data_IF_815867097842
#
_entry.id   IF_815867097842
#
_cell.length_a   1.000
_cell.length_b   1.000
_cell.length_c   1.000
_cell.angle_alpha   90.00
_cell.angle_beta   90.00
_cell.angle_gamma   90.00
#
_symmetry.space_group_name_H-M   'P 1'
#
loop_
_entity.id
_entity.type
_entity.pdbx_description
1 polymer ?
#
# COMPACT_ATOMS: atom_id res chain seq x y z
N UNK A 1 -19.24 -0.62 -8.01
CA UNK A 1 -20.65 -0.71 -7.24
C UNK A 1 -21.32 0.63 -6.88
N UNK A 2 -20.58 2.05 -6.44
CA UNK A 2 -21.45 3.18 -6.46
C UNK A 2 -21.70 3.69 -7.71
N UNK A 3 -20.56 3.91 -8.55
CA UNK A 3 -21.00 4.85 -10.30
C UNK A 3 -22.02 4.19 -10.65
N UNK A 4 -22.30 2.82 -10.67
CA UNK A 4 -23.73 2.22 -11.15
C UNK A 4 -25.03 3.09 -10.56
N UNK A 5 -25.19 3.21 -9.33
CA UNK A 5 -26.41 3.93 -8.70
C UNK A 5 -26.38 4.36 -9.21
N UNK A 6 -25.28 5.83 -9.00
CA UNK A 6 -24.96 7.48 -9.17
C UNK A 6 -25.18 7.31 -10.74
N UNK A 7 -24.93 6.66 -11.48
CA UNK A 7 -25.05 6.70 -13.47
C UNK A 7 -26.57 6.27 -13.80
N UNK A 8 -26.73 5.16 -12.97
CA UNK A 8 -28.16 4.36 -13.73
C UNK A 8 -27.24 3.64 -15.45
N UNK A 9 -26.62 3.47 -15.03
CA UNK A 9 -25.81 2.60 -16.76
C UNK A 9 -25.04 1.10 -15.94
N UNK A 10 -25.32 0.35 -16.82
CA UNK A 10 -24.89 -1.15 -17.19
C UNK A 10 -23.19 -0.96 -17.67
N UNK A 11 -23.12 -1.41 -17.26
CA UNK A 11 -21.04 -1.50 -17.57
C UNK A 11 -20.73 -2.83 -17.86
N UNK A 12 -19.73 -2.97 -18.60
CA UNK A 12 -18.88 -4.38 -18.89
C UNK A 12 -18.45 -4.83 -17.49
N UNK A 13 -18.22 -6.46 -17.31
CA UNK A 13 -17.57 -6.89 -16.33
C UNK A 13 -15.68 -6.08 -16.11
N UNK A 14 -15.68 -5.63 -15.17
CA UNK A 14 -14.30 -5.12 -14.94
C UNK A 14 -13.51 -5.96 -14.91
N UNK A 15 -12.17 -5.88 -15.40
CA UNK A 15 -10.95 -7.23 -15.25
C UNK A 15 -10.67 -6.84 -13.91
N UNK A 16 -10.42 -5.89 -13.12
CA UNK A 16 -9.74 -5.43 -11.71
C UNK A 16 -10.53 -6.22 -10.64
N UNK A 17 -11.84 -6.54 -10.90
CA UNK A 17 -12.81 -6.79 -10.35
C UNK A 17 -13.12 -8.49 -10.62
N UNK A 18 -12.84 -9.09 -11.33
CA UNK A 18 -12.69 -10.38 -11.87
C UNK A 18 -11.49 -11.06 -11.04
N UNK A 19 -10.57 -10.35 -11.60
CA UNK A 19 -9.10 -10.95 -11.04
C UNK A 19 -9.29 -10.70 -9.42
N UNK A 20 -9.43 -10.04 -8.69
CA UNK A 20 -9.95 -9.36 -7.86
C UNK A 20 -10.61 -11.23 -7.08
N UNK A 21 -11.97 -10.82 -7.51
CA UNK A 21 -12.79 -11.79 -7.10
C UNK A 21 -12.16 -13.85 -7.26
N UNK A 22 -11.49 -13.80 -8.30
CA UNK A 22 -10.64 -15.45 -8.90
C UNK A 22 -9.32 -15.54 -7.67
N UNK A 23 -8.54 -14.55 -7.40
CA UNK A 23 -7.61 -14.21 -6.57
C UNK A 23 -7.92 -14.34 -4.95
N UNK A 24 -9.20 -13.99 -4.24
CA UNK A 24 -9.40 -14.01 -3.31
C UNK A 24 -9.08 -14.66 -1.75
N UNK A 25 -9.45 -16.54 -2.29
CA UNK A 25 -8.34 -17.38 -1.99
C UNK A 25 -7.08 -17.40 -1.62
N UNK A 26 -6.98 -16.95 -3.20
CA UNK A 26 -4.71 -16.90 -2.47
C UNK A 26 -4.21 -15.64 -1.75
N UNK A 27 -5.08 -14.75 -2.27
CA UNK A 27 -4.73 -12.83 -1.60
C UNK A 27 -5.39 -13.23 0.00
N UNK A 28 -6.46 -14.14 0.60
CA UNK A 28 -6.88 -14.07 2.00
C UNK A 28 -5.74 -15.41 2.60
N UNK A 29 -5.46 -16.18 2.24
CA UNK A 29 -4.21 -17.19 2.50
C UNK A 29 -2.78 -16.17 2.80
N UNK A 30 -3.04 -15.51 1.65
CA UNK A 30 -1.26 -14.58 1.46
C UNK A 30 -1.10 -13.72 3.23
N UNK A 31 -1.65 -13.14 2.88
CA UNK A 31 -2.24 -12.15 4.22
C UNK A 31 -2.30 -13.03 5.80
N UNK A 32 -2.57 -14.55 5.37
CA UNK A 32 -2.62 -14.92 7.08
C UNK A 32 -1.09 -15.61 6.86
N UNK A 33 -0.72 -16.27 6.32
CA UNK A 33 0.61 -16.78 6.46
C UNK A 33 2.05 -15.94 5.93
N UNK A 34 1.66 -14.42 5.68
CA UNK A 34 2.62 -13.94 5.34
C UNK A 34 4.03 -13.74 6.63
N UNK A 35 4.46 -13.31 6.35
CA UNK A 35 6.17 -12.70 7.56
C UNK A 35 6.18 -11.20 7.78
N UNK A 36 6.04 -10.44 8.59
CA UNK A 36 6.09 -9.08 8.68
C UNK A 36 5.78 -8.30 7.84
N UNK A 37 4.44 -8.47 6.85
CA UNK A 37 3.70 -7.67 5.79
C UNK A 37 4.13 -8.30 5.24
N UNK A 38 5.25 -8.97 4.23
CA UNK A 38 5.90 -9.62 2.93
C UNK A 38 5.64 -11.33 3.03
N UNK A 39 5.03 -11.38 1.80
CA UNK A 39 4.37 -12.81 0.83
C UNK A 39 5.54 -13.37 0.91
N UNK A 40 5.39 -14.57 1.20
CA UNK A 40 5.93 -16.11 0.14
C UNK A 40 6.20 -16.01 -1.29
N UNK A 41 4.93 -15.62 -1.85
CA UNK A 41 4.79 -15.63 -3.64
C UNK A 41 3.67 -14.08 -3.65
N UNK A 42 3.86 -13.77 -4.87
CA UNK A 42 3.13 -12.69 -5.23
C UNK A 42 1.88 -13.40 -5.76
N UNK A 43 1.09 -12.51 -5.30
CA UNK A 43 -0.36 -12.44 -5.98
C UNK A 43 -0.59 -11.57 -7.28
N UNK A 44 -0.72 -12.10 -7.96
CA UNK A 44 -0.85 -10.97 -9.14
C UNK A 44 -2.64 -10.89 -9.55
N UNK A 45 -3.00 -9.74 -9.67
CA UNK A 45 -4.07 -8.61 -9.81
C UNK A 45 -3.80 -8.11 -11.42
N UNK A 46 -5.10 -7.46 -11.92
CA UNK A 46 -5.16 -6.90 -12.66
C UNK A 46 -5.75 -5.11 -12.69
N UNK A 47 -5.63 -4.22 -13.39
CA UNK A 47 -6.01 -2.73 -13.61
C UNK A 47 -6.88 -3.00 -14.09
N UNK A 48 -7.61 -1.57 -14.04
CA UNK A 48 -8.90 -1.41 -15.79
C UNK A 48 -8.42 -1.68 -16.23
N UNK A 49 -7.61 -0.96 -17.08
CA UNK A 49 -6.92 -0.80 -17.59
C UNK A 49 -6.27 -2.10 -18.49
N UNK A 50 -6.16 -2.76 -17.75
CA UNK A 50 -5.66 -4.68 -18.34
C UNK A 50 -4.08 -4.56 -17.65
N UNK A 51 -3.33 -4.15 -17.13
CA UNK A 51 -2.13 -3.85 -16.82
C UNK A 51 -2.16 -4.83 -15.20
N UNK A 52 -1.40 -5.69 -15.35
CA UNK A 52 -1.11 -6.57 -14.29
C UNK A 52 -0.53 -5.67 -13.12
N UNK A 53 -1.10 -5.99 -11.55
CA UNK A 53 -0.25 -6.15 -10.42
C UNK A 53 0.33 -6.69 -9.81
N UNK A 54 1.44 -6.99 -9.28
CA UNK A 54 1.98 -7.81 -8.40
C UNK A 54 2.26 -7.24 -6.58
N UNK A 55 0.98 -8.11 -6.31
CA UNK A 55 0.56 -7.89 -4.79
C UNK A 55 1.92 -9.02 -3.83
N UNK A 56 2.53 -8.29 -3.36
CA UNK A 56 3.80 -9.21 -2.31
C UNK A 56 3.95 -8.24 -1.38
N UNK A 57 2.86 -7.86 -1.15
CA UNK A 57 3.26 -7.06 0.94
C UNK A 57 1.72 -6.70 0.82
N UNK A 58 1.02 -6.91 2.37
CA UNK A 58 -0.15 -6.51 2.87
C UNK A 58 -0.56 -4.76 2.54
N UNK A 59 0.45 -4.32 3.11
CA UNK A 59 0.61 -3.14 2.59
C UNK A 59 -0.25 -2.67 1.38
N UNK A 60 0.17 -3.06 0.38
CA UNK A 60 -0.33 -2.87 -1.02
C UNK A 60 -1.60 -3.42 -1.09
N UNK A 61 -2.36 -4.30 -0.70
CA UNK A 61 -3.68 -4.58 -0.59
C UNK A 61 -4.90 -3.92 0.62
N UNK A 62 -3.99 -3.72 1.69
CA UNK A 62 -5.03 -3.44 2.64
C UNK A 62 -6.03 -2.42 2.55
N UNK A 63 -5.98 -1.26 1.61
CA UNK A 63 -7.41 -0.47 1.86
C UNK A 63 -7.88 -1.55 0.47
N UNK A 64 -7.77 -2.27 -0.10
CA UNK A 64 -8.84 -2.95 -1.01
C UNK A 64 -9.76 -3.68 -0.58
N UNK A 65 -9.20 -4.81 0.70
CA UNK A 65 -9.65 -5.82 1.07
C UNK A 65 -10.33 -5.66 2.43
N UNK A 66 -11.56 -5.50 2.57
CA UNK A 66 -12.41 -5.31 3.86
C UNK A 66 -12.71 -6.65 4.72
N UNK A 67 -12.76 -7.78 4.20
CA UNK A 67 -13.24 -9.26 5.08
C UNK A 67 -12.14 -10.13 3.91
N UNK A 68 -11.56 -11.10 4.81
CA UNK A 68 -10.87 -12.15 4.34
C UNK A 68 -11.37 -13.70 4.17
N UNK A 69 -11.16 -14.44 3.91
CA UNK A 69 -11.43 -15.78 4.14
C UNK A 69 -10.69 -16.69 5.37
N UNK A 70 -11.13 -16.91 6.46
CA UNK A 70 -10.26 -17.49 7.32
C UNK A 70 -9.71 -18.52 7.08
N UNK A 71 -8.04 -18.36 7.26
CA UNK A 71 -7.58 -19.80 7.24
C UNK A 71 -7.08 -20.09 8.59
N UNK A 72 -6.38 -19.81 8.90
CA UNK A 72 -5.97 -19.72 10.14
C UNK A 72 -4.97 -19.03 11.14
N UNK A 73 -4.87 -19.21 12.40
CA UNK A 73 -4.51 -18.29 13.39
C UNK A 73 -3.12 -17.94 12.93
N UNK A 74 -2.88 -16.50 13.79
CA UNK A 74 -1.74 -15.95 13.86
C UNK A 74 -1.00 -17.00 15.14
N UNK A 75 0.05 -17.14 14.71
CA UNK A 75 1.18 -17.46 15.98
C UNK A 75 1.12 -16.33 16.70
N UNK A 76 0.60 -16.67 18.33
CA UNK A 76 1.00 -15.62 19.05
C UNK A 76 2.42 -15.37 19.11
N UNK A 77 3.01 -14.02 18.01
CA UNK A 77 4.32 -13.56 18.48
C UNK A 77 3.85 -12.43 20.05
N UNK A 78 5.00 -13.05 21.09
CA UNK A 78 4.97 -12.41 21.49
C UNK A 78 5.37 -10.59 21.80
N UNK A 79 5.53 -10.46 20.90
CA UNK A 79 5.07 -8.43 20.56
C UNK A 79 4.67 -8.38 18.78
N UNK A 80 3.52 -7.16 19.21
CA UNK A 80 2.71 -6.51 18.13
C UNK A 80 0.91 -7.35 18.11
N UNK A 81 0.34 -6.98 18.99
CA UNK A 81 -1.13 -7.15 18.64
C UNK A 81 -1.40 -6.53 17.11
N UNK A 82 -1.39 -7.08 16.05
CA UNK A 82 -2.51 -6.83 15.03
C UNK A 82 -4.07 -6.20 15.62
N UNK A 83 -4.72 -5.03 15.11
CA UNK A 83 -5.77 -4.50 15.78
C UNK A 83 -7.24 -4.96 14.71
N UNK A 84 -7.19 -6.22 14.64
CA UNK A 84 -8.23 -7.23 13.58
C UNK A 84 -8.38 -8.22 14.50
N UNK A 85 -9.56 -7.89 15.84
CA UNK A 85 -10.12 -9.15 16.31
C UNK A 85 -11.03 -9.82 15.46
N UNK A 86 -11.15 -11.22 15.42
CA UNK A 86 -11.99 -11.87 15.01
C UNK A 86 -13.43 -12.19 15.74
N UNK A 87 -14.24 -11.77 14.81
CA UNK A 87 -16.13 -11.95 14.95
C UNK A 87 -16.38 -13.18 15.39
N UNK A 88 -15.65 -14.12 15.06
CA UNK A 88 -16.00 -15.51 14.95
C UNK A 88 -14.98 -16.12 16.46
N UNK A 89 -15.68 -17.05 17.35
CA UNK A 89 -14.80 -17.72 18.13
C UNK A 89 -14.55 -19.27 17.14
N UNK A 90 -13.07 -19.52 17.08
CA UNK A 90 -12.89 -20.48 16.52
C UNK A 90 -12.22 -21.58 17.75
N UNK A 91 -12.34 -22.66 17.62
CA UNK A 91 -12.55 -23.61 18.41
C UNK A 91 -11.16 -25.20 18.12
N UNK A 92 -10.39 -24.82 17.32
CA UNK A 92 -9.60 -25.70 16.74
C UNK A 92 -8.51 -24.91 15.37
N UNK A 93 -7.28 -24.65 16.42
CA UNK A 93 -6.15 -23.54 16.20
C UNK A 93 -5.50 -24.44 15.21
N UNK A 94 -5.32 -24.75 13.87
CA UNK A 94 -4.52 -24.55 13.10
C UNK A 94 -3.47 -23.33 12.43
N UNK A 95 -2.27 -23.18 12.98
CA UNK A 95 -1.60 -22.45 13.09
C UNK A 95 -0.22 -22.30 12.24
N UNK A 96 -0.38 -20.73 11.24
CA UNK A 96 0.42 -20.17 10.38
C UNK A 96 1.70 -20.72 10.23
N UNK A 97 2.57 -21.48 9.54
CA UNK A 97 3.95 -21.35 9.31
C UNK A 97 4.58 -19.74 9.14
N UNK A 98 5.54 -19.62 9.71
CA UNK A 98 6.15 -18.36 9.23
C UNK A 98 7.46 -18.24 8.16
N UNK A 99 6.91 -17.56 7.16
CA UNK A 99 8.12 -18.05 6.05
C UNK A 99 8.84 -17.04 5.81
N UNK A 100 10.20 -17.17 5.14
CA UNK A 100 11.50 -16.80 4.90
C UNK A 100 11.41 -15.73 3.77
N UNK A 101 10.56 -14.31 3.42
CA UNK A 101 10.65 -13.96 2.10
C UNK A 101 12.11 -13.30 1.74
N UNK A 102 12.61 -13.12 0.82
CA UNK A 102 13.93 -12.76 0.35
C UNK A 102 13.04 -11.90 -0.11
N UNK A 103 12.98 -9.99 0.25
CA UNK A 103 12.76 -9.04 -0.71
C UNK A 103 13.25 -7.47 -0.24
N UNK A 104 13.50 -6.86 -1.30
CA UNK A 104 13.97 -5.53 -1.35
C UNK A 104 13.36 -4.59 -0.55
N UNK A 105 13.78 -3.78 0.23
CA UNK A 105 13.62 -2.86 0.71
C UNK A 105 13.64 -1.80 -0.22
N UNK A 106 12.77 -0.94 -0.74
CA UNK A 106 13.08 -0.10 -1.83
C UNK A 106 12.81 1.37 -0.83
N UNK A 107 13.94 1.67 -0.56
CA UNK A 107 14.43 3.08 -1.41
C UNK A 107 15.56 2.73 -2.49
N UNK A 108 15.94 4.02 -3.43
CA UNK A 108 16.83 3.69 -4.45
C UNK A 108 17.96 2.34 -4.35
N UNK A 109 17.19 1.32 -5.41
CA UNK A 109 18.51 0.35 -5.39
C UNK A 109 19.33 -0.61 -4.77
N UNK A 110 18.79 -0.93 -3.32
CA UNK A 110 19.53 -1.67 -2.46
C UNK A 110 18.48 -3.03 -1.69
N UNK A 111 19.37 -4.32 -2.17
CA UNK A 111 19.02 -5.34 -2.04
C UNK A 111 19.01 -5.97 -0.76
N UNK A 112 17.89 -5.88 0.38
CA UNK A 112 17.93 -6.13 0.97
C UNK A 112 16.90 -7.71 1.79
N UNK A 113 17.34 -8.20 3.24
CA UNK A 113 17.22 -9.24 3.66
C UNK A 113 16.49 -9.12 5.03
N UNK A 114 15.02 -9.29 4.81
CA UNK A 114 14.46 -9.07 6.11
C UNK A 114 14.23 -10.80 6.82
N UNK A 115 15.24 -10.57 8.05
CA UNK A 115 15.64 -12.06 8.83
C UNK A 115 14.46 -12.24 10.15
N UNK A 116 14.59 -13.62 10.43
CA UNK A 116 13.31 -14.23 11.40
C UNK A 116 13.97 -13.94 12.65
N UNK A 117 15.33 -13.38 12.89
CA UNK A 117 16.14 -12.74 13.80
C UNK A 117 16.23 -11.53 14.25
N UNK A 118 15.15 -10.83 13.15
CA UNK A 118 14.98 -9.37 13.34
C UNK A 118 15.79 -8.52 12.49
N UNK A 119 16.94 -9.27 11.75
CA UNK A 119 17.78 -8.39 11.48
C UNK A 119 17.83 -8.04 9.72
N UNK A 120 17.84 -6.86 9.72
CA UNK A 120 18.09 -6.20 7.97
C UNK A 120 19.06 -6.51 7.62
N UNK A 121 19.69 -7.05 6.46
CA UNK A 121 21.32 -6.89 5.93
C UNK A 121 21.16 -6.90 4.22
N UNK A 122 22.20 -5.94 4.08
CA UNK A 122 22.32 -5.97 2.39
C UNK A 122 23.66 -6.14 2.20
N UNK A 123 23.56 -6.91 1.01
CA UNK A 123 24.82 -7.38 0.06
C UNK A 123 25.68 -6.25 -0.74
N UNK A 124 25.48 -5.17 -1.18
CA UNK A 124 25.85 -4.11 -1.48
C UNK A 124 25.40 -2.46 -1.72
N UNK A 125 25.87 -1.93 -1.78
CA UNK A 125 25.57 -0.22 -1.58
C UNK A 125 26.66 0.64 -2.07
N UNK A 126 25.97 1.37 -3.27
CA UNK A 126 26.31 3.20 -2.97
C UNK A 126 24.83 3.64 -3.79
N UNK A 127 24.03 4.79 -3.37
CA UNK A 127 24.84 6.20 -3.14
C UNK A 127 24.30 7.37 -2.40
N UNK A 128 24.99 7.54 -1.90
CA UNK A 128 24.63 9.44 -1.02
C UNK A 128 24.67 9.49 0.30
N UNK A 129 23.54 8.83 0.90
CA UNK A 129 23.61 8.96 2.24
C UNK A 129 23.59 8.17 3.14
N UNK A 130 24.16 8.06 4.03
CA UNK A 130 24.28 7.24 5.42
C UNK A 130 22.88 7.29 6.22
N UNK A 131 22.56 5.36 6.25
CA UNK A 131 21.38 5.49 6.75
C UNK A 131 21.59 5.38 8.63
N UNK A 132 20.86 6.49 9.31
CA UNK A 132 21.60 6.59 10.81
C UNK A 132 20.06 5.68 11.13
N UNK A 133 20.47 5.34 12.80
CA UNK A 133 19.08 5.40 13.72
C UNK A 133 18.53 6.69 14.49
N UNK A 134 17.47 7.38 14.56
CA UNK A 134 16.95 8.05 14.30
C UNK A 134 16.22 7.85 15.34
N UNK A 135 15.54 9.04 16.65
CA UNK A 135 14.11 8.87 16.93
C UNK A 135 13.03 9.07 16.53
N UNK A 136 12.18 7.86 16.27
CA UNK A 136 10.81 7.58 15.57
C UNK A 136 10.02 8.43 15.76
N UNK A 137 9.71 9.68 15.02
CA UNK A 137 8.45 10.54 14.98
C UNK A 137 7.65 10.59 13.47
N UNK A 138 7.82 9.33 13.07
CA UNK A 138 6.70 8.86 11.92
C UNK A 138 6.91 9.52 10.57
N UNK A 139 8.24 9.61 10.35
CA UNK A 139 8.44 10.63 9.63
C UNK A 139 8.74 9.88 7.98
N UNK A 140 8.29 10.65 6.74
CA UNK A 140 8.41 9.63 5.46
C UNK A 140 9.56 9.40 5.61
N UNK A 141 10.84 9.75 5.78
CA UNK A 141 11.82 9.51 5.85
C UNK A 141 12.48 8.17 7.04
N UNK A 142 11.49 7.44 7.55
CA UNK A 142 11.92 6.81 8.20
C UNK A 142 10.71 5.73 8.07
N UNK A 143 10.39 5.55 6.69
CA UNK A 143 8.84 4.73 6.19
C UNK A 143 9.66 3.93 5.26
N UNK A 144 9.08 2.25 4.99
CA UNK A 144 9.78 1.75 3.98
C UNK A 144 8.61 0.76 3.87
N UNK A 145 8.87 0.20 2.48
CA UNK A 145 8.12 -0.42 2.03
C UNK A 145 9.44 -2.16 2.07
N UNK A 146 9.14 -3.25 2.18
CA UNK A 146 9.40 -4.02 1.80
C UNK A 146 8.56 -4.69 0.66
N UNK A 147 9.17 -4.92 -0.54
CA UNK A 147 8.44 -5.07 -2.00
C UNK A 147 9.76 -5.58 -2.80
N UNK A 148 9.41 -6.95 -3.92
CA UNK A 148 10.34 -7.33 -4.77
C UNK A 148 9.81 -6.07 -6.22
N UNK A 149 8.94 -5.18 -6.45
CA UNK A 149 8.01 -4.17 -7.15
C UNK A 149 8.89 -3.06 -6.72
N UNK A 150 9.88 -2.50 -7.52
CA UNK A 150 10.29 -0.98 -7.22
C UNK A 150 9.24 0.07 -8.14
N UNK A 151 8.53 -0.40 -8.87
CA UNK A 151 7.71 0.73 -9.81
C UNK A 151 6.85 1.52 -9.07
N UNK A 152 6.78 2.53 -8.72
CA UNK A 152 5.65 2.70 -7.80
C UNK A 152 4.39 2.77 -8.40
N UNK A 153 3.43 3.01 -7.20
CA UNK A 153 1.85 2.67 -7.70
C UNK A 153 1.23 3.57 -7.88
N UNK A 154 0.98 3.92 -9.58
CA UNK A 154 -0.15 4.68 -10.17
C UNK A 154 -1.47 4.38 -10.19
N UNK A 155 -2.17 5.27 -9.50
CA UNK A 155 -3.67 4.93 -8.94
C UNK A 155 -4.53 6.58 -9.13
N UNK A 156 -5.74 6.29 -8.92
CA UNK A 156 -6.83 7.38 -8.60
C UNK A 156 -7.11 7.33 -7.55
N UNK A 157 -7.41 8.48 -6.56
CA UNK A 157 -7.52 8.79 -5.02
C UNK A 157 -9.49 8.59 -5.22
N UNK A 158 -9.91 7.85 -4.84
CA UNK A 158 -11.46 7.87 -4.75
C UNK A 158 -12.12 8.66 -3.38
N UNK A 159 -13.14 9.31 -3.08
CA UNK A 159 -12.83 9.88 -2.18
C UNK A 159 -14.72 10.40 -1.69
N UNK A 160 -14.69 11.02 -0.77
CA UNK A 160 -16.33 11.57 -1.05
C UNK A 160 -17.37 11.74 -1.97
N UNK A 161 -18.29 11.13 -1.69
CA UNK A 161 -19.53 11.21 -3.04
C UNK A 161 -18.75 10.43 -4.61
N UNK A 162 -17.98 9.36 -4.37
CA UNK A 162 -17.09 9.14 -5.81
C UNK A 162 -17.04 9.98 -6.15
N UNK A 163 -16.20 10.81 -5.90
CA UNK A 163 -15.33 11.99 -6.66
C UNK A 163 -13.98 11.53 -6.49
N UNK A 164 -12.68 12.01 -7.74
CA UNK A 164 -11.41 11.96 -7.26
C UNK A 164 -10.49 13.03 -6.92
N UNK A 165 -9.38 12.60 -5.49
CA UNK A 165 -8.55 14.07 -5.53
C UNK A 165 -8.15 14.43 -6.74
N UNK A 166 -8.08 15.63 -7.03
CA UNK A 166 -7.34 16.45 -7.91
C UNK A 166 -6.48 17.60 -7.45
N UNK A 167 -5.06 17.45 -8.00
CA UNK A 167 -4.36 18.39 -7.99
C UNK A 167 -4.15 19.55 -9.17
N UNK A 168 -4.38 20.86 -9.41
CA UNK A 168 -4.27 21.86 -10.10
C UNK A 168 -3.33 22.78 -9.60
N UNK A 169 -2.88 23.27 -10.02
CA UNK A 169 -1.77 24.73 -10.07
C UNK A 169 -1.48 25.06 -8.49
N UNK A 170 -1.23 24.02 -7.66
CA UNK A 170 -0.93 23.65 -6.04
C UNK A 170 -2.43 23.85 -5.61
N UNK A 171 -3.57 23.45 -6.18
CA UNK A 171 -4.70 23.77 -5.12
C UNK A 171 -5.15 22.44 -5.38
N UNK A 172 -5.63 21.61 -4.24
CA UNK A 172 -6.15 20.32 -3.73
C UNK A 172 -7.54 20.13 -3.79
N UNK A 173 -8.30 20.07 -4.08
CA UNK A 173 -10.04 19.01 -4.26
C UNK A 173 -10.45 17.77 -4.54
N UNK A 174 -11.79 17.41 -3.93
CA UNK A 174 -12.25 15.97 -5.05
C UNK A 174 -12.73 17.30 -6.34
N UNK A 175 -13.08 16.57 -7.31
CA UNK A 175 -13.60 16.46 -8.31
C UNK A 175 -14.42 15.26 -9.28
N UNK A 176 -14.77 15.25 -10.11
CA UNK A 176 -15.65 14.12 -10.91
C UNK A 176 -13.90 13.34 -11.23
N UNK A 177 -14.19 12.08 -11.05
CA UNK A 177 -13.40 11.26 -11.70
C UNK A 177 -13.22 11.34 -13.03
N UNK A 178 -12.35 11.49 -13.63
CA UNK A 178 -12.12 10.83 -15.21
C UNK A 178 -10.91 9.88 -15.35
N UNK A 179 -10.87 9.18 -16.62
CA UNK A 179 -10.13 8.27 -16.75
C UNK A 179 -8.64 8.28 -17.53
N UNK A 180 -8.54 10.00 -17.84
CA UNK A 180 -7.20 10.53 -18.73
C UNK A 180 -6.91 12.00 -18.25
N UNK A 181 -7.09 12.24 -17.21
CA UNK A 181 -6.87 13.25 -16.35
C UNK A 181 -5.59 12.84 -15.50
N UNK A 182 -4.33 13.54 -16.11
CA UNK A 182 -3.10 13.41 -14.67
C UNK A 182 -3.26 14.43 -13.95
N UNK A 183 -4.17 15.45 -13.67
CA UNK A 183 -4.18 15.68 -12.19
C UNK A 183 -4.49 15.60 -11.53
N UNK A 184 -5.41 13.86 -11.84
CA UNK A 184 -6.13 12.94 -10.63
C UNK A 184 -4.82 11.76 -10.67
N UNK A 185 -4.58 11.55 -11.04
CA UNK A 185 -2.67 10.46 -11.05
C UNK A 185 -2.23 10.62 -9.87
N UNK A 186 -2.42 9.44 -9.16
CA UNK A 186 -1.59 9.60 -7.95
C UNK A 186 -0.23 8.75 -7.70
N UNK A 187 0.71 8.62 -7.74
CA UNK A 187 1.74 8.02 -7.51
C UNK A 187 2.07 8.00 -5.76
N UNK A 188 2.01 6.09 -5.25
CA UNK A 188 2.02 5.57 -3.88
C UNK A 188 3.33 5.24 -3.65
N UNK A 189 4.04 5.99 -3.35
CA UNK A 189 5.93 5.52 -2.79
C UNK A 189 5.60 4.58 -1.70
N UNK A 190 6.96 3.87 -1.71
CA UNK A 190 7.20 2.87 -0.47
C UNK A 190 7.61 3.75 0.54
N UNK A 191 8.04 5.27 0.74
CA UNK A 191 8.19 5.56 1.94
C UNK A 191 6.88 5.77 2.56
N UNK A 192 5.49 5.80 2.17
CA UNK A 192 4.17 6.55 2.47
C UNK A 192 3.90 7.52 1.46
N UNK A 193 4.92 8.59 0.94
CA UNK A 193 4.24 9.75 0.44
C UNK A 193 3.37 9.43 -0.95
N UNK A 194 2.75 10.46 -0.90
CA UNK A 194 1.34 10.24 -1.87
C UNK A 194 2.27 11.57 -3.09
N UNK A 195 2.47 11.58 -4.14
CA UNK A 195 2.80 12.43 -5.00
C UNK A 195 2.24 12.67 -5.99
N UNK A 196 1.78 13.34 -6.85
CA UNK A 196 1.55 14.22 -8.05
C UNK A 196 2.26 13.31 -9.52
N UNK A 197 1.32 13.01 -10.18
CA UNK A 197 1.70 11.93 -11.50
C UNK A 197 2.81 13.41 -12.13
N UNK A 198 1.82 14.61 -12.11
CA UNK A 198 2.79 15.35 -13.11
C UNK A 198 4.01 15.79 -12.39
N UNK A 199 4.51 15.73 -11.00
CA UNK A 199 5.37 16.44 -10.49
C UNK A 199 5.65 15.67 -9.27
N UNK A 200 6.42 14.81 -9.04
CA UNK A 200 7.35 13.97 -8.24
C UNK A 200 7.80 14.09 -7.17
N UNK A 201 8.57 15.66 -7.34
CA UNK A 201 9.05 16.22 -6.40
C UNK A 201 7.94 17.13 -4.73
N UNK A 202 7.08 16.81 -5.18
CA UNK A 202 6.18 17.06 -4.73
C UNK A 202 4.98 15.88 -4.23
N UNK A 203 4.60 16.69 -2.52
CA UNK A 203 4.42 15.36 -2.05
C UNK A 203 2.79 16.45 -1.01
N UNK A 204 1.85 15.54 -0.92
CA UNK A 204 0.55 15.68 -0.19
C UNK A 204 1.39 15.84 1.26
N UNK A 205 1.31 17.28 2.35
CA UNK A 205 1.60 17.45 2.93
C UNK A 205 0.46 18.13 3.98
N UNK A 206 0.35 17.65 5.01
CA UNK A 206 -0.47 17.99 6.31
C UNK A 206 0.71 18.92 7.23
N UNK A 207 0.02 20.29 7.81
CA UNK A 207 0.18 20.68 8.81
C UNK A 207 -0.35 19.83 10.33
N UNK A 208 1.08 19.86 11.53
CA UNK A 208 0.52 19.38 12.52
C UNK A 208 0.05 19.84 13.64
N UNK A 209 -1.18 20.97 13.08
CA UNK A 209 -2.56 21.23 13.47
C UNK A 209 -3.69 20.34 13.23
N UNK A 210 -4.30 20.18 14.39
CA UNK A 210 -6.21 19.81 13.92
C UNK A 210 -6.63 20.71 12.83
N UNK A 211 -7.30 20.19 11.76
CA UNK A 211 -8.41 20.98 10.93
C UNK A 211 -7.46 21.52 9.89
N UNK A 212 -6.03 21.52 9.84
CA UNK A 212 -5.17 21.45 8.90
C UNK A 212 -5.57 21.12 7.57
N UNK A 213 -5.24 22.07 6.41
CA UNK A 213 -5.50 21.65 5.22
C UNK A 213 -4.49 20.89 4.20
N UNK A 214 -4.50 19.97 3.84
CA UNK A 214 -3.65 19.46 2.90
C UNK A 214 -3.64 20.09 1.80
N UNK A 215 -1.79 20.15 1.83
CA UNK A 215 -1.46 20.72 0.43
C UNK A 215 -0.72 19.78 0.10
N UNK A 216 -0.09 20.62 -1.28
CA UNK A 216 1.15 19.82 -1.93
C UNK A 216 2.27 20.72 -1.56
N UNK A 217 3.34 20.96 -1.05
CA UNK A 217 4.65 20.92 -0.71
C UNK A 217 5.89 20.25 -1.27
N UNK A 218 7.03 20.51 -1.17
CA UNK A 218 8.42 19.42 -1.97
C UNK A 218 8.85 18.51 -0.99
N UNK A 219 8.95 17.38 -1.31
CA UNK A 219 9.00 16.20 -0.57
C UNK A 219 10.51 16.77 0.64
N UNK A 220 10.21 16.65 1.82
CA UNK A 220 11.60 16.94 2.69
C UNK A 220 11.52 15.56 3.39
N UNK A 221 10.54 14.64 3.59
CA UNK A 221 10.76 13.69 4.32
C UNK A 221 10.09 13.45 5.69
N UNK A 222 9.04 14.38 5.52
CA UNK A 222 8.80 14.89 7.16
C UNK A 222 7.70 14.07 7.46
N UNK A 223 7.14 14.13 8.84
CA UNK A 223 5.98 13.48 9.36
C UNK A 223 4.51 13.82 9.10
N UNK A 224 4.25 15.19 8.41
CA UNK A 224 3.26 14.94 7.78
C UNK A 224 2.84 14.76 6.28
N UNK A 225 3.89 14.33 5.54
CA UNK A 225 3.90 13.78 4.30
C UNK A 225 4.08 12.18 4.34
#
# INVERSE_FOLDING_TARGET
>A
MRTRIRYKRISASDPSVITLENSWDALSTAVQVFNQGAFTGPVLLQKRNGSEICVDNVTIIRSYIALMIYKSAARPSSQFTLLIKPVVRIIDDEVCEDPKPTMHITDENQLWTLKRDGTIRSTSGEQGTTLTVETNIYAASQAWLPTNNSEPFITFIVGFNALCLQENSGNLWLQECATEKAEQAWVLYGDGTIRPQQNLDNCLTSDVVEGAVVNIMSCSGSSGQ
#
